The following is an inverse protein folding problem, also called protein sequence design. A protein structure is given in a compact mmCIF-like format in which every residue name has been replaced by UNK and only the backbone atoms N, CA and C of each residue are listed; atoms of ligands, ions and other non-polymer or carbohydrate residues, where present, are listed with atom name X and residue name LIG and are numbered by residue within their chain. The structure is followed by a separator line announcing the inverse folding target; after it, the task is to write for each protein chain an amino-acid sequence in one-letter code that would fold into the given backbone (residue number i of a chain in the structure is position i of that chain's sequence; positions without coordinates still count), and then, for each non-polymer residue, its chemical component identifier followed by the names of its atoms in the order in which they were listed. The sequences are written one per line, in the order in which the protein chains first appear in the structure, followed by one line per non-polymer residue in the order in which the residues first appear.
data_IF_972641541406
#
_entry.id   IF_972641541406
#
_cell.length_a   1.000
_cell.length_b   1.000
_cell.length_c   1.000
_cell.angle_alpha   90.00
_cell.angle_beta   90.00
_cell.angle_gamma   90.00
#
_symmetry.space_group_name_H-M   'P 1'
#
loop_
_entity.id
_entity.type
_entity.pdbx_description
1 polymer ?
#
# COMPACT_ATOMS: atom_id res chain seq x y z
N UNK A 1 -8.13 6.67 16.42
CA UNK A 1 -7.08 6.47 15.42
C UNK A 1 -7.60 5.02 14.48
N UNK A 2 -8.31 5.08 13.09
CA UNK A 2 -8.48 4.48 12.21
C UNK A 2 -7.29 3.40 12.21
N UNK A 3 -7.96 1.92 12.25
CA UNK A 3 -7.57 -0.13 12.08
C UNK A 3 -6.56 0.30 10.53
N UNK A 4 -7.41 1.24 9.59
CA UNK A 4 -6.60 1.00 8.37
C UNK A 4 -6.06 1.81 7.68
N UNK A 5 -5.67 2.23 7.49
CA UNK A 5 -4.93 3.37 6.35
C UNK A 5 -4.87 2.66 5.05
N UNK A 6 -5.99 4.25 4.67
CA UNK A 6 -5.53 4.21 3.26
C UNK A 6 -4.88 4.57 2.04
N UNK A 7 -4.27 4.29 1.63
CA UNK A 7 -3.38 5.00 0.05
C UNK A 7 -4.59 5.80 -0.67
N UNK A 8 -4.53 7.24 -0.72
CA UNK A 8 -5.22 8.01 -1.36
C UNK A 8 -4.35 8.63 -2.87
N UNK A 9 -4.76 8.10 -3.99
CA UNK A 9 -3.88 8.96 -5.13
C UNK A 9 -4.93 9.82 -5.21
N UNK A 10 -4.34 11.08 -5.69
CA UNK A 10 -5.09 12.64 -5.87
C UNK A 10 -4.49 12.64 -8.00
N UNK A 11 -5.38 13.14 -8.98
CA UNK A 11 -4.85 14.06 -9.64
C UNK A 11 -4.26 15.62 -9.05
N UNK A 12 -2.91 16.23 -9.45
CA UNK A 12 -2.58 17.29 -8.71
C UNK A 12 -3.03 18.22 -9.53
N UNK A 13 -3.72 18.52 -10.84
CA UNK A 13 -4.37 19.39 -11.21
C UNK A 13 -6.04 19.84 -10.94
N UNK A 14 -6.55 19.03 -10.61
CA UNK A 14 -7.74 19.15 -10.13
C UNK A 14 -7.91 19.06 -8.99
N UNK A 15 -6.89 18.52 -8.41
CA UNK A 15 -7.01 18.25 -6.62
C UNK A 15 -7.73 17.17 -6.25
N UNK A 16 -8.61 16.31 -6.99
CA UNK A 16 -9.74 15.27 -6.63
C UNK A 16 -8.76 13.54 -6.40
N UNK A 17 -9.81 13.45 -6.07
CA UNK A 17 -9.00 12.17 -5.23
C UNK A 17 -9.04 10.82 -6.92
N UNK A 18 -8.42 10.57 -7.18
CA UNK A 18 -8.50 9.87 -7.84
C UNK A 18 -8.82 8.07 -7.77
N UNK A 19 -8.24 7.68 -6.66
CA UNK A 19 -8.48 6.74 -6.13
C UNK A 19 -7.91 6.24 -4.91
N UNK A 20 -8.75 5.28 -3.83
CA UNK A 20 -8.45 5.27 -2.63
C UNK A 20 -8.50 3.58 -2.45
N UNK A 21 -6.68 3.42 -1.85
CA UNK A 21 -6.42 1.57 -2.18
C UNK A 21 -6.18 1.16 -0.41
N UNK A 22 -7.26 0.33 -0.11
CA UNK A 22 -7.72 0.56 1.64
C UNK A 22 -7.62 -1.29 2.06
N UNK A 23 -7.38 -1.72 2.69
CA UNK A 23 -7.57 -3.04 3.80
C UNK A 23 -6.50 -3.73 3.70
N UNK A 24 -5.20 -3.60 2.85
CA UNK A 24 -3.74 -4.15 3.53
C UNK A 24 -3.08 -3.89 4.63
N UNK A 25 -3.20 -2.63 5.10
CA UNK A 25 -2.14 -2.92 6.28
C UNK A 25 -2.92 -2.09 7.10
N UNK A 26 -2.79 -2.45 8.42
CA UNK A 26 -3.34 -2.72 9.79
C UNK A 26 -3.06 -1.74 10.83
N UNK A 27 -1.91 -0.82 10.85
CA UNK A 27 -1.38 -0.11 11.55
C UNK A 27 -0.89 1.32 10.59
N UNK A 28 0.00 1.60 10.28
CA UNK A 28 0.51 2.48 9.36
C UNK A 28 1.02 2.58 7.83
N UNK A 29 1.13 3.27 6.98
CA UNK A 29 2.05 3.14 5.88
C UNK A 29 3.45 3.73 6.36
N UNK A 30 4.54 2.82 5.62
CA UNK A 30 5.82 3.54 5.77
C UNK A 30 6.11 4.41 4.96
N UNK A 31 6.12 4.01 3.42
CA UNK A 31 6.51 4.29 2.40
C UNK A 31 5.55 3.77 0.99
N UNK A 32 5.07 4.55 0.53
CA UNK A 32 4.51 4.53 -1.83
C UNK A 32 5.51 4.72 -2.65
N UNK A 33 5.44 4.51 -3.52
CA UNK A 33 6.26 4.51 -4.44
C UNK A 33 5.34 4.15 -5.89
N UNK A 34 5.45 5.04 -6.82
CA UNK A 34 5.08 4.51 -7.90
C UNK A 34 6.29 3.37 -8.90
N UNK A 35 5.47 2.57 -10.41
CA UNK A 35 6.14 2.13 -11.06
C UNK A 35 6.71 2.90 -11.67
N UNK A 36 8.03 2.76 -12.58
CA UNK A 36 9.04 3.74 -13.25
C UNK A 36 7.63 4.25 -14.17
N UNK A 37 6.80 2.97 -14.94
CA UNK A 37 5.85 3.53 -16.14
C UNK A 37 4.50 4.22 -15.38
N UNK A 38 4.59 4.35 -14.12
CA UNK A 38 3.13 4.62 -13.55
C UNK A 38 1.85 3.83 -13.59
N UNK A 39 2.17 2.97 -13.80
CA UNK A 39 0.88 1.80 -14.09
C UNK A 39 0.53 1.24 -12.69
N UNK A 40 1.65 0.75 -11.90
CA UNK A 40 1.59 0.29 -10.39
C UNK A 40 1.82 1.10 -9.52
N UNK A 41 1.01 1.45 -7.96
CA UNK A 41 1.46 1.39 -7.28
C UNK A 41 2.02 0.54 -5.89
N UNK A 42 3.58 0.75 -5.29
CA UNK A 42 3.83 -0.13 -3.86
C UNK A 42 3.28 1.02 -2.76
N UNK A 43 2.89 -0.36 -2.04
CA UNK A 43 2.95 0.27 -0.26
C UNK A 43 3.72 -0.65 0.90
N UNK A 44 4.18 -0.07 1.51
CA UNK A 44 4.63 -1.05 2.83
C UNK A 44 4.34 -0.63 3.84
N UNK A 45 3.85 -1.90 4.46
CA UNK A 45 3.13 -1.62 5.85
C UNK A 45 4.02 -1.63 7.46
N UNK A 46 3.65 -1.21 8.16
CA UNK A 46 4.07 -0.91 9.53
C UNK A 46 3.31 -2.04 10.63
N UNK A 47 2.84 -3.07 9.88
CA UNK A 47 1.87 -4.14 10.57
C UNK A 47 3.04 -5.25 11.05
N UNK A 48 3.08 -6.04 11.86
CA UNK A 48 3.67 -7.18 12.39
C UNK A 48 4.27 -7.96 11.41
N UNK A 49 3.83 -8.13 9.98
CA UNK A 49 4.14 -8.88 8.97
C UNK A 49 5.17 -7.92 8.07
N UNK A 50 5.13 -6.71 8.35
CA UNK A 50 6.05 -5.85 7.21
C UNK A 50 5.27 -6.07 6.07
N UNK A 51 4.27 -5.66 5.50
CA UNK A 51 3.54 -6.33 4.28
C UNK A 51 3.48 -5.15 3.36
N UNK A 52 4.43 -6.02 2.23
CA UNK A 52 3.96 -5.23 1.16
C UNK A 52 3.21 -5.56 0.10
N UNK A 53 2.55 -4.29 -0.86
CA UNK A 53 1.06 -4.41 -1.56
C UNK A 53 1.76 -3.94 -2.67
N UNK A 54 1.25 -4.49 -3.66
CA UNK A 54 1.26 -3.73 -5.11
C UNK A 54 0.40 -3.34 -5.68
N UNK A 55 -0.51 -2.75 -6.68
CA UNK A 55 -2.10 -1.91 -6.62
C UNK A 55 -1.89 -1.84 -7.96
N UNK A 56 -2.87 -2.20 -8.37
CA UNK A 56 -3.43 -1.18 -10.03
C UNK A 56 -4.39 -0.15 -9.67
N UNK A 57 -3.24 0.97 -9.33
CA UNK A 57 -4.48 2.12 -8.71
C UNK A 57 -5.88 2.95 -8.76
N UNK A 58 -5.08 2.73 -10.94
CA UNK A 58 -6.50 3.03 -11.83
C UNK A 58 -7.38 2.32 -11.59
N UNK A 59 -7.35 1.36 -11.05
CA UNK A 59 -8.36 -0.17 -11.27
C UNK A 59 -8.71 0.46 -9.64
N UNK A 60 -7.87 0.30 -8.54
CA UNK A 60 -8.40 0.37 -7.12
C UNK A 60 -8.30 -1.18 -6.58
N UNK A 61 -7.29 -1.88 -7.56
CA UNK A 61 -7.09 -3.16 -7.48
C UNK A 61 -5.76 -3.54 -6.82
N UNK A 62 -6.21 -4.86 -5.81
CA UNK A 62 -4.50 -5.17 -5.31
C UNK A 62 -4.99 -6.54 -6.02
N UNK A 63 -3.34 -6.17 -7.05
CA UNK A 63 -2.62 -7.44 -7.77
C UNK A 63 -1.57 -8.64 -7.40
N UNK A 64 -1.10 -8.14 -5.52
CA UNK A 64 -0.36 -8.90 -5.30
C UNK A 64 -0.06 -8.35 -3.69
N UNK A 65 0.19 -8.97 -2.64
CA UNK A 65 0.72 -8.64 -1.50
C UNK A 65 1.39 -9.75 -0.58
N UNK A 66 2.77 -9.64 -0.41
CA UNK A 66 3.59 -10.21 0.65
C UNK A 66 3.77 -9.76 2.15
N UNK A 67 3.98 -10.82 2.60
CA UNK A 67 4.35 -10.86 4.16
C UNK A 67 4.95 -11.06 4.50
N UNK A 68 6.50 -9.89 5.00
CA UNK A 68 7.51 -10.86 5.56
C UNK A 68 7.52 -11.43 7.59
N UNK A 69 7.97 -12.51 7.58
CA UNK A 69 7.98 -12.74 9.20
C UNK A 69 9.47 -12.45 9.34
N UNK A 70 9.85 -11.42 10.51
CA UNK A 70 11.40 -11.23 11.07
C UNK A 70 11.64 -11.94 11.94
N UNK A 71 10.65 -12.99 12.40
CA UNK A 71 10.93 -14.34 13.38
C UNK A 71 11.03 -15.79 12.78
N UNK A 72 12.32 -15.05 12.54
CA UNK A 72 13.15 -16.13 11.45
C UNK A 72 14.94 -16.41 12.59
N UNK A 73 14.61 -16.25 13.43
CA UNK A 73 15.90 -16.50 14.62
C UNK A 73 15.28 -16.72 15.77
N UNK A 74 14.66 -17.86 16.18
CA UNK A 74 14.82 -19.11 17.08
C UNK A 74 14.40 -20.71 16.49
N UNK A 75 15.68 -21.07 16.21
CA UNK A 75 16.01 -22.15 15.83
C UNK A 75 17.06 -22.95 16.48
#
# INVERSE_FOLDING_TARGET
IGRDPPVHVWDPITMQTSSILKGQHSRGISAVAFSNNGKWLASVGLDDYRTIVIWDWKKGEKLGSQRFFLYCFYI
#
